data_IF_469866692591
#
_entry.id   IF_469866692591
#
_cell.length_a   1.000
_cell.length_b   1.000
_cell.length_c   1.000
_cell.angle_alpha   90.00
_cell.angle_beta   90.00
_cell.angle_gamma   90.00
#
_symmetry.space_group_name_H-M   'P 1'
#
loop_
_entity.id
_entity.type
_entity.pdbx_description
1 polymer ?
#
# COMPACT_ATOMS: atom_id res chain seq x y z
N UNK A 1 19.02 11.62 -1.03
CA UNK A 1 19.55 10.44 -1.19
C UNK A 1 18.35 10.35 -2.34
N UNK A 2 18.93 9.59 -3.56
CA UNK A 2 18.44 9.64 -5.07
C UNK A 2 17.81 8.22 -4.76
N UNK A 3 18.93 7.13 -3.88
CA UNK A 3 18.35 6.08 -3.76
C UNK A 3 17.36 5.32 -2.62
N UNK A 4 16.56 6.71 -2.49
CA UNK A 4 15.49 6.47 -1.37
C UNK A 4 14.18 6.09 -2.10
N UNK A 5 13.31 5.00 -1.56
CA UNK A 5 12.01 4.74 -1.28
C UNK A 5 11.43 5.84 -2.17
N UNK A 6 11.16 6.75 -1.87
CA UNK A 6 9.47 7.60 -2.38
C UNK A 6 10.83 7.20 -4.30
N UNK A 7 11.90 7.91 -4.33
CA UNK A 7 12.59 7.84 -6.00
C UNK A 7 12.03 6.87 -6.49
N UNK A 8 12.62 5.33 -5.85
CA UNK A 8 12.64 4.33 -6.63
C UNK A 8 10.90 3.92 -7.07
N UNK A 9 9.61 4.14 -5.98
CA UNK A 9 8.60 3.88 -6.59
C UNK A 9 8.13 4.95 -7.58
N UNK A 10 8.83 6.34 -7.62
CA UNK A 10 8.15 7.27 -8.37
C UNK A 10 8.54 6.86 -9.98
N UNK A 11 10.00 6.69 -9.66
CA UNK A 11 10.47 6.13 -11.57
C UNK A 11 10.06 4.95 -11.97
N UNK A 12 9.59 4.00 -11.03
CA UNK A 12 8.70 2.66 -11.62
C UNK A 12 7.47 2.58 -11.85
N UNK A 13 6.92 4.10 -11.45
CA UNK A 13 5.28 3.92 -11.01
C UNK A 13 4.70 5.73 -12.16
N UNK A 14 5.79 6.36 -12.59
CA UNK A 14 5.46 7.67 -12.95
C UNK A 14 4.47 7.92 -14.11
N UNK A 15 4.64 6.65 -15.04
CA UNK A 15 3.73 6.67 -16.84
C UNK A 15 2.29 6.21 -15.92
N UNK A 16 2.57 5.36 -15.35
CA UNK A 16 1.05 4.61 -14.75
C UNK A 16 0.38 5.79 -13.99
N UNK A 17 0.50 6.74 -13.23
CA UNK A 17 0.57 7.66 -12.27
C UNK A 17 -0.39 8.76 -13.32
N UNK A 18 0.75 8.90 -14.04
CA UNK A 18 0.14 9.93 -15.41
C UNK A 18 -1.14 9.78 -16.29
N UNK A 19 -0.83 8.53 -16.58
CA UNK A 19 -2.01 7.66 -17.65
C UNK A 19 -2.99 7.28 -16.24
N UNK A 20 -3.19 7.53 -15.55
CA UNK A 20 -4.20 7.20 -14.45
C UNK A 20 -4.82 8.29 -13.83
N UNK A 21 -4.33 9.61 -14.00
CA UNK A 21 -4.01 11.07 -13.15
C UNK A 21 -5.07 11.09 -11.83
N UNK A 22 -3.54 10.46 -11.41
CA UNK A 22 -3.53 10.25 -9.74
C UNK A 22 -3.18 11.35 -8.81
N UNK A 23 -4.13 11.87 -7.97
CA UNK A 23 -4.09 13.04 -7.19
C UNK A 23 -3.22 12.45 -6.00
N UNK A 24 -2.24 13.17 -5.83
CA UNK A 24 -1.48 13.51 -4.56
C UNK A 24 -1.55 14.32 -3.78
N UNK A 25 -1.81 14.34 -2.18
CA UNK A 25 -1.39 15.11 -1.47
C UNK A 25 0.02 15.08 -0.53
N UNK A 26 0.75 15.92 -1.05
CA UNK A 26 2.09 15.44 -0.24
C UNK A 26 2.22 16.22 0.82
N UNK A 27 3.19 16.12 2.16
CA UNK A 27 2.95 16.90 2.63
C UNK A 27 4.87 18.05 2.58
N UNK A 28 5.13 19.01 2.98
CA UNK A 28 6.09 19.78 2.40
C UNK A 28 7.64 19.29 1.85
N UNK A 29 8.12 18.58 2.88
CA UNK A 29 9.06 18.02 3.06
C UNK A 29 9.09 17.22 1.62
N UNK A 30 8.27 15.54 1.84
CA UNK A 30 8.23 15.04 0.08
C UNK A 30 7.83 15.85 -0.61
N UNK A 31 7.05 16.71 -0.68
CA UNK A 31 6.41 17.73 -1.93
C UNK A 31 7.86 18.16 -2.44
N UNK A 32 8.99 18.92 -1.67
CA UNK A 32 10.11 19.61 -2.22
C UNK A 32 11.39 19.08 -2.48
N UNK A 33 10.75 17.59 -1.99
CA UNK A 33 11.88 16.61 -2.68
C UNK A 33 11.42 16.04 -4.16
N UNK A 34 10.09 15.82 -4.01
CA UNK A 34 9.87 15.61 -5.70
C UNK A 34 10.16 16.31 -6.45
N UNK A 35 9.96 17.91 -5.93
CA UNK A 35 10.44 19.19 -6.94
C UNK A 35 12.30 19.01 -7.41
N UNK A 36 12.70 18.83 -5.97
CA UNK A 36 14.22 19.21 -6.47
C UNK A 36 14.73 18.15 -7.22
N UNK A 37 13.80 17.06 -7.48
CA UNK A 37 14.59 15.38 -8.24
C UNK A 37 14.00 16.01 -9.56
N UNK A 38 13.37 17.29 -9.30
CA UNK A 38 12.47 17.27 -10.79
C UNK A 38 11.70 16.28 -11.58
N UNK A 39 11.18 14.83 -10.64
CA UNK A 39 10.41 14.06 -10.74
C UNK A 39 8.81 14.75 -10.73
N UNK A 40 7.79 13.75 -11.23
CA UNK A 40 6.15 14.53 -11.84
C UNK A 40 6.42 16.03 -12.53
N UNK A 41 7.48 16.58 -12.77
CA UNK A 41 7.26 18.07 -13.36
C UNK A 41 6.24 18.13 -14.59
N UNK A 42 5.81 19.01 -14.20
CA UNK A 42 4.72 19.54 -14.61
C UNK A 42 3.25 18.82 -14.87
N UNK A 43 3.18 17.75 -13.79
CA UNK A 43 2.47 17.06 -12.90
C UNK A 43 1.19 18.12 -12.64
N UNK A 44 0.04 18.50 -12.97
CA UNK A 44 -0.89 18.81 -12.04
C UNK A 44 -1.82 18.65 -10.53
N UNK A 45 -1.68 17.04 -10.39
CA UNK A 45 -2.32 15.71 -9.74
C UNK A 45 -1.68 15.73 -8.89
N UNK A 46 -0.46 16.98 -8.24
CA UNK A 46 -0.31 16.78 -6.86
C UNK A 46 -0.45 18.41 -6.14
N UNK A 47 -0.41 18.13 -5.23
CA UNK A 47 -0.86 19.14 -3.82
C UNK A 47 0.00 19.56 -3.08
N UNK A 48 0.45 20.34 -2.05
CA UNK A 48 1.71 20.65 -1.35
C UNK A 48 0.93 21.02 -0.44
N UNK A 49 1.37 20.63 0.97
CA UNK A 49 0.70 20.84 2.56
C UNK A 49 1.46 20.91 3.08
N UNK A 50 1.29 21.64 4.48
CA UNK A 50 2.53 22.03 5.44
C UNK A 50 3.11 20.67 5.42
N UNK A 51 4.97 21.12 6.16
CA UNK A 51 5.54 19.95 6.69
C UNK A 51 4.73 19.32 7.75
N UNK A 52 4.99 18.15 7.88
CA UNK A 52 4.33 17.08 8.67
C UNK A 52 4.38 17.73 10.18
N UNK A 53 5.37 18.69 10.71
CA UNK A 53 5.47 19.04 11.82
C UNK A 53 4.75 20.18 12.12
N UNK A 54 4.41 20.42 10.73
CA UNK A 54 3.35 21.90 11.04
C UNK A 54 2.31 21.39 10.32
N UNK A 55 1.92 20.61 10.83
CA UNK A 55 0.26 20.09 10.89
C UNK A 55 -0.25 18.95 9.39
N UNK A 56 0.79 19.33 8.30
CA UNK A 56 0.39 18.64 7.02
C UNK A 56 0.21 16.96 7.57
N UNK A 57 1.05 16.62 8.65
CA UNK A 57 0.45 15.12 8.40
C UNK A 57 -1.01 14.68 8.97
N UNK A 58 -1.53 15.86 10.08
CA UNK A 58 -2.54 15.51 11.06
C UNK A 58 -3.51 15.86 9.91
N UNK A 59 -3.50 16.79 8.95
CA UNK A 59 -4.20 17.28 7.56
C UNK A 59 -4.80 16.14 7.07
N UNK A 60 -3.81 15.40 6.53
CA UNK A 60 -3.72 13.86 6.02
C UNK A 60 -4.40 13.33 6.35
N UNK A 61 -4.50 12.93 8.32
CA UNK A 61 -5.88 11.91 8.84
C UNK A 61 -6.64 12.56 8.71
N UNK A 62 -7.04 14.16 9.24
CA UNK A 62 -8.70 14.10 8.86
C UNK A 62 -9.21 14.31 7.78
N UNK A 63 -8.29 13.95 6.57
CA UNK A 63 -8.93 13.96 5.04
C UNK A 63 -9.02 12.55 4.58
N UNK A 64 -8.03 11.60 5.26
CA UNK A 64 -8.81 10.58 4.93
C UNK A 64 -10.17 9.61 5.81
N UNK A 65 -10.47 10.16 7.00
CA UNK A 65 -11.54 10.22 7.55
C UNK A 65 -13.17 10.99 6.61
N UNK A 66 -12.31 11.91 6.40
CA UNK A 66 -13.26 12.77 5.50
C UNK A 66 -14.46 13.31 6.20
N UNK A 67 -14.02 14.60 6.72
CA UNK A 67 -14.85 15.42 7.46
C UNK A 67 -15.96 15.83 6.27
N UNK A 68 -17.26 16.15 7.32
CA UNK A 68 -18.00 16.84 6.11
C UNK A 68 -17.94 17.96 5.95
N UNK A 69 -18.21 18.74 5.12
CA UNK A 69 -18.67 19.58 4.57
C UNK A 69 -16.97 20.24 4.29
N UNK A 70 -15.96 19.52 3.92
CA UNK A 70 -14.57 19.43 3.46
C UNK A 70 -13.78 19.05 2.80
N UNK A 71 -14.54 19.05 1.04
CA UNK A 71 -13.69 18.69 0.29
C UNK A 71 -14.23 16.86 0.19
N UNK A 72 -13.41 16.77 -0.93
CA UNK A 72 -13.52 14.89 -1.38
C UNK A 72 -12.63 14.27 -0.55
N UNK A 73 -12.97 13.23 0.44
CA UNK A 73 -11.92 12.73 1.39
C UNK A 73 -11.26 11.61 0.37
N UNK A 74 -9.20 11.71 1.02
CA UNK A 74 -8.86 11.09 0.56
C UNK A 74 -9.12 9.61 0.24
N UNK A 75 -8.63 8.79 -0.45
CA UNK A 75 -8.98 7.11 -1.27
C UNK A 75 -8.26 6.44 -0.69
N UNK A 76 -6.89 6.39 -0.22
CA UNK A 76 -5.97 6.04 0.50
C UNK A 76 -4.41 6.58 0.58
N UNK A 77 -3.37 6.07 1.52
CA UNK A 77 -1.92 6.46 1.74
C UNK A 77 -1.04 5.52 1.69
N UNK A 78 -0.47 6.33 0.83
CA UNK A 78 1.34 5.58 0.13
C UNK A 78 2.08 6.31 1.58
N UNK A 79 2.53 5.73 2.48
CA UNK A 79 3.81 6.01 3.90
C UNK A 79 5.01 5.28 3.50
N UNK A 80 6.03 5.32 2.82
CA UNK A 80 7.03 4.97 2.71
C UNK A 80 7.62 4.81 4.01
N UNK A 81 7.68 3.87 4.88
CA UNK A 81 8.23 3.34 5.94
C UNK A 81 9.42 3.65 6.13
N UNK A 82 10.17 3.60 6.44
CA UNK A 82 12.05 3.40 7.07
C UNK A 82 12.03 3.04 8.04
N UNK A 83 12.49 1.58 8.13
CA UNK A 83 12.32 0.19 9.22
C UNK A 83 13.82 1.03 10.35
N UNK A 84 14.26 1.96 10.11
CA UNK A 84 16.03 2.43 10.68
C UNK A 84 15.72 3.56 11.65
N UNK A 85 14.92 4.59 10.65
CA UNK A 85 14.45 5.81 11.58
C UNK A 85 13.29 5.66 12.21
N UNK A 86 14.00 5.97 13.64
CA UNK A 86 12.50 6.08 14.35
C UNK A 86 11.50 7.12 13.81
N UNK A 87 11.58 8.25 13.10
CA UNK A 87 10.88 9.21 12.95
C UNK A 87 10.11 8.63 12.03
N UNK A 88 10.09 7.75 11.11
CA UNK A 88 9.18 6.94 10.45
C UNK A 88 7.78 6.57 11.13
N UNK A 89 7.88 6.51 12.55
CA UNK A 89 7.20 5.91 13.47
C UNK A 89 6.22 6.83 14.35
N UNK A 90 6.43 7.79 14.00
CA UNK A 90 5.62 8.90 14.69
C UNK A 90 4.18 8.85 14.89
N UNK A 91 3.50 9.58 16.30
CA UNK A 91 2.03 8.91 16.52
C UNK A 91 1.12 9.47 15.02
N UNK A 92 1.60 10.33 14.89
CA UNK A 92 0.56 11.19 13.41
C UNK A 92 0.89 9.75 12.34
N UNK A 93 1.53 9.17 12.12
CA UNK A 93 2.01 8.19 10.85
C UNK A 93 1.14 6.35 11.74
N UNK A 94 1.06 6.40 12.71
CA UNK A 94 0.23 5.23 13.53
C UNK A 94 -1.19 5.73 13.58
N UNK A 95 -1.88 7.10 13.23
CA UNK A 95 -3.30 7.44 13.24
C UNK A 95 -3.64 7.55 12.45
N UNK A 96 -2.41 7.85 10.21
CA UNK A 96 -2.77 7.88 9.69
C UNK A 96 -2.88 5.93 9.06
N UNK A 97 -2.25 5.50 9.48
CA UNK A 97 -2.81 3.91 9.20
C UNK A 97 -3.82 3.49 9.83
N UNK A 98 -4.02 3.98 11.15
CA UNK A 98 -5.23 3.18 12.17
C UNK A 98 -6.26 3.66 10.71
N UNK A 99 -6.29 5.45 10.58
CA UNK A 99 -8.02 5.67 10.03
C UNK A 99 -8.05 4.83 8.58
N UNK A 100 -6.94 4.58 7.65
CA UNK A 100 -6.91 4.25 6.78
C UNK A 100 -7.70 2.81 6.94
N UNK A 101 -7.17 2.03 8.29
CA UNK A 101 -7.74 0.79 7.97
C UNK A 101 -9.09 0.73 8.62
N UNK A 102 -9.58 1.54 9.47
CA UNK A 102 -10.60 1.76 9.88
C UNK A 102 -11.63 2.15 8.63
N UNK A 103 -11.29 2.58 7.74
CA UNK A 103 -12.24 3.19 6.83
C UNK A 103 -12.05 2.48 5.46
N UNK A 104 -11.63 1.03 5.37
CA UNK A 104 -11.46 0.56 4.45
C UNK A 104 -10.66 0.29 2.92
N UNK A 105 -9.50 1.71 3.44
CA UNK A 105 -8.65 2.50 2.44
C UNK A 105 -7.09 1.62 2.68
N UNK A 106 -6.34 1.55 1.38
CA UNK A 106 -5.52 1.38 0.98
C UNK A 106 -4.55 2.08 2.13
N UNK A 107 -3.41 1.58 2.72
CA UNK A 107 -2.36 1.74 3.14
C UNK A 107 -0.89 1.06 3.12
N UNK A 108 -0.43 1.72 2.02
CA UNK A 108 0.84 1.33 1.29
C UNK A 108 1.95 2.03 2.22
N UNK A 109 2.62 0.56 2.78
CA UNK A 109 4.14 1.26 3.50
C UNK A 109 5.35 0.76 2.46
N UNK A 110 5.12 0.10 1.32
CA UNK A 110 6.36 -0.57 0.82
C UNK A 110 6.53 0.13 -0.95
N UNK A 111 7.56 0.10 -1.58
CA UNK A 111 7.71 0.29 -2.56
C UNK A 111 7.19 -0.93 -3.56
N UNK A 112 7.17 -2.15 -2.95
CA UNK A 112 6.28 -3.45 -3.88
C UNK A 112 5.17 -3.25 -3.44
N UNK A 113 4.76 -2.70 -2.31
CA UNK A 113 3.09 -2.50 -2.21
C UNK A 113 2.62 -1.17 -2.77
N UNK A 114 2.87 -0.36 -2.97
CA UNK A 114 2.60 0.67 -4.11
C UNK A 114 2.27 0.55 -5.13
N UNK A 115 3.69 0.02 -6.16
CA UNK A 115 3.81 -0.19 -7.75
C UNK A 115 2.93 -1.52 -7.67
N UNK A 116 2.23 -2.16 -7.25
CA UNK A 116 1.33 -3.40 -7.34
C UNK A 116 -0.05 -2.34 -7.30
N UNK A 117 -0.28 -1.48 -6.50
CA UNK A 117 -1.56 -0.79 -6.09
C UNK A 117 -1.62 -0.22 -7.52
N UNK A 118 -0.75 0.78 -8.21
CA UNK A 118 -0.33 1.77 -9.44
C UNK A 118 -0.87 0.35 -10.50
N UNK A 119 -0.82 -0.46 -10.59
CA UNK A 119 -0.76 -1.38 -12.04
C UNK A 119 -2.32 -2.17 -11.64
N UNK A 120 -2.58 -2.56 -10.54
CA UNK A 120 -3.99 -3.07 -10.65
C UNK A 120 -4.99 -1.58 -10.01
N UNK A 121 -5.13 -0.34 -10.26
CA UNK A 121 -5.65 0.80 -10.43
C UNK A 121 -5.39 0.99 -12.23
N UNK A 122 -4.51 0.62 -12.88
CA UNK A 122 -4.73 0.43 -14.31
C UNK A 122 -5.10 -0.22 -14.74
N UNK A 123 -5.54 -1.41 -14.21
CA UNK A 123 -5.95 -2.98 -14.70
C UNK A 123 -7.37 -2.62 -14.41
N UNK A 124 -7.82 -2.08 -13.24
CA UNK A 124 -9.16 -1.46 -12.63
C UNK A 124 -9.67 -0.07 -14.06
N UNK A 125 -8.92 0.43 -14.54
CA UNK A 125 -9.29 1.32 -15.37
C UNK A 125 -9.06 0.69 -17.03
N UNK A 126 -9.24 -0.48 -17.18
CA UNK A 126 -9.12 -1.13 -18.32
C UNK A 126 -8.13 -0.93 -19.43
N UNK A 127 -6.49 -0.43 -18.46
CA UNK A 127 -5.51 -0.15 -19.44
C UNK A 127 -4.75 -1.74 -19.53
N UNK A 128 -3.97 -1.87 -20.32
CA UNK A 128 -3.29 -3.32 -20.49
C UNK A 128 -2.26 -3.15 -19.01
N UNK A 129 -2.34 -4.37 -18.91
CA UNK A 129 -1.17 -4.65 -17.49
C UNK A 129 -0.01 -4.43 -18.46
N UNK A 130 0.91 -4.16 -17.34
CA UNK A 130 2.51 -4.42 -17.68
C UNK A 130 3.17 -6.08 -17.80
N UNK A 131 3.63 -6.15 -19.13
CA UNK A 131 4.08 -7.59 -19.27
C UNK A 131 5.20 -8.06 -18.46
N UNK A 132 5.89 -6.96 -17.47
CA UNK A 132 6.72 -7.41 -16.49
C UNK A 132 6.25 -7.14 -15.12
N UNK A 133 5.15 -7.69 -14.90
CA UNK A 133 4.53 -7.72 -13.82
C UNK A 133 4.55 -8.88 -13.29
N UNK A 134 4.15 -9.88 -14.04
CA UNK A 134 4.39 -11.12 -13.06
C UNK A 134 5.85 -11.63 -12.84
N UNK A 135 6.73 -10.88 -13.60
CA UNK A 135 8.46 -11.27 -12.80
C UNK A 135 8.59 -10.52 -11.66
N UNK A 136 7.52 -10.09 -10.88
CA UNK A 136 7.41 -9.23 -9.28
C UNK A 136 7.14 -10.02 -8.64
N UNK A 137 6.53 -11.32 -8.99
CA UNK A 137 6.07 -12.28 -7.78
C UNK A 137 6.78 -13.82 -8.59
N UNK A 138 7.48 -13.98 -8.36
CA UNK A 138 7.92 -15.84 -8.49
C UNK A 138 7.43 -16.78 -7.17
N UNK A 139 6.17 -16.78 -7.47
CA UNK A 139 5.57 -17.50 -6.29
C UNK A 139 6.16 -19.16 -6.22
N UNK A 140 7.02 -19.73 -7.25
CA UNK A 140 7.44 -20.95 -7.07
C UNK A 140 8.39 -20.56 -6.01
N UNK A 141 9.25 -19.56 -6.07
CA UNK A 141 10.39 -19.17 -5.20
C UNK A 141 10.25 -18.58 -3.90
N UNK A 142 9.21 -18.31 -3.64
CA UNK A 142 8.64 -17.11 -2.30
C UNK A 142 7.90 -18.03 -1.83
N UNK A 143 7.87 -18.11 -0.30
CA UNK A 143 7.23 -18.41 0.77
C UNK A 143 6.45 -16.96 1.28
N UNK A 144 5.09 -17.36 1.54
CA UNK A 144 3.99 -16.61 1.85
C UNK A 144 3.71 -16.96 3.45
N UNK A 145 3.66 -15.81 4.51
CA UNK A 145 3.21 -15.65 5.69
C UNK A 145 1.97 -15.17 5.82
N UNK A 146 0.77 -16.01 6.59
CA UNK A 146 -0.69 -15.57 7.15
C UNK A 146 -0.65 -15.58 7.99
N UNK A 147 -0.74 -14.66 8.44
CA UNK A 147 -0.86 -14.20 10.33
C UNK A 147 -2.19 -13.01 10.21
N UNK A 148 -2.63 -13.22 11.44
CA UNK A 148 -4.01 -12.87 11.61
C UNK A 148 -4.52 -12.33 13.00
N UNK A 149 -4.72 -11.33 13.32
CA UNK A 149 -5.37 -11.29 14.84
C UNK A 149 -6.60 -11.98 15.12
N UNK A 150 -6.63 -12.42 16.25
CA UNK A 150 -7.53 -13.49 16.59
C UNK A 150 -8.79 -13.07 16.42
N UNK A 151 -9.31 -11.84 16.26
CA UNK A 151 -10.65 -11.37 15.69
C UNK A 151 -10.48 -11.91 14.12
N UNK A 152 -9.71 -11.83 13.51
CA UNK A 152 -9.90 -11.43 11.87
C UNK A 152 -9.33 -12.83 11.71
N UNK A 153 -9.34 -14.02 12.32
CA UNK A 153 -9.21 -15.77 11.51
C UNK A 153 -10.05 -15.40 10.95
N UNK A 154 -11.33 -15.20 11.23
CA UNK A 154 -12.37 -16.01 10.27
C UNK A 154 -12.53 -15.56 8.62
N UNK A 155 -12.05 -13.96 8.85
CA UNK A 155 -11.85 -13.34 7.66
C UNK A 155 -10.86 -13.60 6.79
N UNK A 156 -9.71 -14.48 7.66
CA UNK A 156 -8.25 -14.64 7.03
C UNK A 156 -8.58 -16.65 6.51
N UNK A 157 -9.19 -16.89 7.14
CA UNK A 157 -10.26 -18.26 6.52
C UNK A 157 -10.66 -18.01 5.26
N UNK A 158 -12.15 -17.16 5.20
CA UNK A 158 -12.35 -17.02 3.68
C UNK A 158 -11.46 -16.21 2.91
N UNK A 159 -10.76 -15.86 3.40
CA UNK A 159 -9.96 -14.98 2.08
C UNK A 159 -9.26 -16.47 1.48
N UNK A 160 -8.52 -17.03 2.25
CA UNK A 160 -7.76 -18.05 1.68
C UNK A 160 -8.33 -18.83 1.04
N UNK A 161 -9.65 -19.50 1.54
CA UNK A 161 -10.55 -20.26 1.07
C UNK A 161 -10.93 -19.92 -0.47
N UNK A 162 -10.87 -18.17 -0.73
CA UNK A 162 -11.47 -17.51 -2.07
C UNK A 162 -10.41 -17.77 -3.36
N UNK A 163 -9.32 -17.66 -2.57
CA UNK A 163 -7.90 -17.26 -3.11
C UNK A 163 -6.82 -18.77 -3.22
N UNK A 164 -7.49 -19.71 -2.64
CA UNK A 164 -6.72 -20.92 -3.17
C UNK A 164 -5.85 -21.46 -3.67
N UNK A 165 -6.25 -21.36 -5.20
CA UNK A 165 -5.60 -21.91 -6.21
C UNK A 165 -4.49 -20.93 -6.28
N UNK A 166 -4.60 -19.41 -6.49
CA UNK A 166 -3.67 -18.51 -6.32
C UNK A 166 -2.47 -19.11 -4.95
N UNK A 167 -2.84 -18.93 -3.66
CA UNK A 167 -1.93 -19.74 -2.31
C UNK A 167 -1.25 -20.52 -3.21
N UNK A 168 -2.02 -21.68 -3.35
CA UNK A 168 -0.86 -22.76 -4.08
C UNK A 168 -0.26 -22.46 -4.12
N UNK A 169 0.27 -21.42 -5.49
CA UNK A 169 1.44 -21.51 -6.17
C UNK A 169 2.35 -21.45 -5.33
N UNK A 170 2.59 -20.17 -4.00
CA UNK A 170 3.44 -20.28 -3.36
C UNK A 170 4.55 -21.31 -2.94
N UNK A 171 5.32 -21.59 -3.45
CA UNK A 171 6.70 -22.34 -2.81
C UNK A 171 6.23 -23.18 -0.98
N UNK A 172 6.01 -22.33 -0.42
CA UNK A 172 5.60 -22.31 0.92
C UNK A 172 4.89 -21.61 1.60
N UNK A 173 4.05 -21.95 2.31
CA UNK A 173 2.75 -21.09 3.22
C UNK A 173 3.26 -21.07 4.36
N UNK A 174 3.12 -20.18 5.36
CA UNK A 174 3.87 -20.41 6.77
C UNK A 174 2.51 -19.38 7.40
N UNK A 175 2.16 -19.65 8.99
CA UNK A 175 1.29 -19.18 9.58
C UNK A 175 1.76 -19.36 11.31
N UNK A 176 1.13 -18.27 11.96
CA UNK A 176 2.00 -18.31 13.32
C UNK A 176 0.40 -18.95 14.31
N UNK A 177 0.69 -20.26 14.72
CA UNK A 177 0.26 -20.71 15.86
C UNK A 177 -1.23 -21.20 15.35
N UNK A 178 -1.90 -21.05 16.30
CA UNK A 178 -3.48 -21.44 15.35
C UNK A 178 -4.22 -20.47 14.29
N UNK A 179 -3.48 -19.73 13.82
CA UNK A 179 -4.19 -19.07 12.51
C UNK A 179 -3.61 -20.19 11.76
N UNK A 180 -2.25 -20.95 11.40
CA UNK A 180 -1.66 -21.57 10.86
C UNK A 180 -2.35 -23.09 10.79
N UNK A 181 -2.98 -23.52 12.21
CA UNK A 181 -3.63 -24.89 12.38
C UNK A 181 -4.81 -24.67 11.90
N UNK A 182 -5.48 -23.41 11.77
CA UNK A 182 -6.98 -23.20 11.14
C UNK A 182 -6.81 -23.43 9.42
N UNK A 183 -5.88 -23.13 9.03
CA UNK A 183 -5.29 -23.05 7.49
C UNK A 183 -5.18 -23.74 7.20
N UNK A 184 -4.57 -25.28 7.96
CA UNK A 184 -4.11 -26.12 7.61
C UNK A 184 -5.09 -27.26 7.22
N UNK A 185 -6.52 -26.84 8.59
CA UNK A 185 -7.50 -28.04 8.86
C UNK A 185 -8.68 -27.56 7.69
N UNK A 186 -8.80 -26.47 7.35
CA UNK A 186 -9.65 -25.61 5.91
C UNK A 186 -8.61 -26.51 4.81
N UNK A 187 -7.32 -26.21 4.49
CA UNK A 187 -6.60 -26.69 3.46
C UNK A 187 -6.80 -28.37 2.94
N UNK A 188 -7.11 -29.10 4.33
CA UNK A 188 -7.16 -30.29 3.88
C UNK A 188 -8.44 -30.61 3.81
N UNK A 189 -9.76 -29.96 4.20
CA UNK A 189 -10.87 -30.03 3.41
C UNK A 189 -11.37 -29.73 1.94
N UNK A 190 -10.12 -29.20 1.58
CA UNK A 190 -10.29 -28.98 0.05
C UNK A 190 -9.38 -30.07 -0.68
N UNK A 191 -8.77 -31.02 -0.26
CA UNK A 191 -8.04 -32.00 -0.29
C UNK A 191 -6.30 -31.92 -0.80
N UNK A 192 -5.88 -30.95 -0.09
CA UNK A 192 -4.66 -29.97 -0.06
C UNK A 192 -3.65 -31.16 0.94
#
# INVERSE_FOLDING_TARGET
NEDGALFSFLRACEPGIRELGIGFHAVGRTYDAIAAAEMLKGYKGIVRYPYGREGGLMKLVAEVVGMPGEGRALDGAIYLTDPVDPSSIFPEALALKRQCVIHGKPFLSTVASARDWVEMERIHAGLPSDRNADKWHDYEAQTLALIAHDAMKPAMLDFAAKNFDLLSRYRRRVGTGTTGQKLNEMAWSKGW
#
